data_IF_815065643359
#
_entry.id   IF_815065643359
#
_cell.length_a   1.000
_cell.length_b   1.000
_cell.length_c   1.000
_cell.angle_alpha   90.00
_cell.angle_beta   90.00
_cell.angle_gamma   90.00
#
_symmetry.space_group_name_H-M   'P 1'
#
loop_
_entity.id
_entity.type
_entity.pdbx_description
1 polymer ?
#
# COMPACT_ATOMS: atom_id res chain seq x y z
N UNK A 1 -23.46 -1.87 -3.50
CA UNK A 1 -24.11 -1.42 -2.24
C UNK A 1 -23.59 -0.09 -2.01
N UNK A 2 -24.21 1.10 -1.80
CA UNK A 2 -23.46 2.48 -1.34
C UNK A 2 -22.99 1.96 -0.13
N UNK A 3 -21.89 2.53 -0.18
CA UNK A 3 -20.88 2.35 1.01
C UNK A 3 -21.41 3.47 2.65
N UNK A 4 -22.05 2.91 3.55
CA UNK A 4 -22.60 3.69 4.61
C UNK A 4 -21.50 4.06 5.64
N UNK A 5 -21.05 5.25 5.28
CA UNK A 5 -19.90 6.09 5.91
C UNK A 5 -20.27 7.12 6.14
N UNK A 6 -20.07 7.94 7.44
CA UNK A 6 -20.35 9.16 7.80
C UNK A 6 -19.62 9.90 7.31
N UNK A 7 -18.85 9.80 6.00
CA UNK A 7 -18.92 10.78 4.80
C UNK A 7 -20.11 11.02 3.75
N UNK A 8 -20.36 12.86 3.94
CA UNK A 8 -21.27 13.14 3.07
C UNK A 8 -20.86 13.11 1.46
N UNK A 9 -21.77 13.10 1.01
CA UNK A 9 -21.50 13.37 -0.51
C UNK A 9 -20.43 14.64 -0.79
N UNK A 10 -20.75 15.15 -0.19
CA UNK A 10 -20.21 16.62 -0.44
C UNK A 10 -18.08 16.01 0.10
N UNK A 11 -18.21 15.44 0.71
CA UNK A 11 -16.84 15.07 1.56
C UNK A 11 -16.11 14.28 0.66
N UNK A 12 -16.82 12.84 -0.02
CA UNK A 12 -16.23 12.29 -1.15
C UNK A 12 -15.90 12.97 -2.33
N UNK A 13 -16.47 14.32 -2.59
CA UNK A 13 -16.25 14.94 -3.60
C UNK A 13 -14.83 15.95 -3.45
N UNK A 14 -14.41 16.75 -2.59
CA UNK A 14 -13.90 17.10 -1.75
C UNK A 14 -12.35 16.32 -2.26
N UNK A 15 -12.83 15.48 -1.46
CA UNK A 15 -11.73 14.37 -1.51
C UNK A 15 -11.09 13.52 -3.24
N UNK A 16 -12.35 13.73 -3.89
CA UNK A 16 -11.89 13.43 -5.76
C UNK A 16 -12.48 12.30 -5.38
N UNK A 17 -13.64 11.54 -4.83
CA UNK A 17 -13.39 10.21 -4.76
C UNK A 17 -15.16 10.21 -5.40
N UNK A 18 -15.45 9.84 -6.38
CA UNK A 18 -16.49 9.86 -7.17
C UNK A 18 -16.40 8.24 -7.99
N UNK A 19 -18.07 8.14 -7.99
CA UNK A 19 -18.65 7.06 -8.45
C UNK A 19 -18.12 7.01 -9.99
N UNK A 20 -17.46 7.76 -11.09
CA UNK A 20 -17.26 7.84 -11.93
C UNK A 20 -15.68 7.11 -11.69
N UNK A 21 -14.74 7.78 -10.85
CA UNK A 21 -13.89 7.45 -10.47
C UNK A 21 -13.40 5.73 -9.99
N UNK A 22 -14.28 5.54 -9.29
CA UNK A 22 -14.56 3.84 -8.59
C UNK A 22 -14.71 3.19 -9.81
N UNK A 23 -15.60 3.36 -10.55
CA UNK A 23 -16.03 2.47 -12.12
C UNK A 23 -14.34 2.57 -12.76
N UNK A 24 -13.89 3.38 -12.76
CA UNK A 24 -12.93 3.66 -13.95
C UNK A 24 -10.99 2.73 -13.03
N UNK A 25 -11.10 2.86 -11.81
CA UNK A 25 -9.89 2.80 -11.32
C UNK A 25 -9.91 2.26 -9.89
N UNK A 26 -10.90 1.28 -9.80
CA UNK A 26 -11.25 0.47 -8.72
C UNK A 26 -12.15 0.25 -7.49
N UNK A 27 -12.26 -0.23 -6.97
CA UNK A 27 -13.15 -0.50 -5.31
C UNK A 27 -12.49 1.14 -4.81
N UNK A 28 -13.45 1.66 -3.72
CA UNK A 28 -13.66 2.38 -2.93
C UNK A 28 -12.39 2.77 -2.21
N UNK A 29 -12.08 1.88 -1.41
CA UNK A 29 -10.81 1.61 -0.92
C UNK A 29 -9.50 1.74 -1.51
N UNK A 30 -9.39 0.39 -2.64
CA UNK A 30 -8.42 1.30 -3.24
C UNK A 30 -7.90 2.22 -3.47
N UNK A 31 -9.36 3.08 -4.21
CA UNK A 31 -9.26 4.52 -4.63
C UNK A 31 -8.68 5.21 -3.86
N UNK A 32 -8.86 5.12 -2.76
CA UNK A 32 -8.54 6.42 -1.85
C UNK A 32 -7.41 5.95 -1.19
N UNK A 33 -7.05 4.48 -0.51
CA UNK A 33 -5.64 4.29 -0.69
C UNK A 33 -4.71 5.23 -1.73
N UNK A 34 -4.68 4.80 -2.62
CA UNK A 34 -3.62 5.30 -3.96
C UNK A 34 -4.00 6.75 -4.18
N UNK A 35 -4.85 7.61 -3.75
CA UNK A 35 -4.86 9.02 -3.85
C UNK A 35 -4.21 9.65 -2.54
N UNK A 36 -4.15 8.70 -1.04
CA UNK A 36 -3.72 9.04 0.13
C UNK A 36 -4.82 9.83 0.81
N UNK A 37 -6.18 9.81 0.55
CA UNK A 37 -7.29 9.72 1.29
C UNK A 37 -7.54 9.17 2.97
N UNK A 38 -6.54 9.65 4.11
CA UNK A 38 -6.58 9.23 5.03
C UNK A 38 -7.87 9.00 6.17
N UNK A 39 -8.53 9.96 5.81
CA UNK A 39 -9.89 10.18 6.53
C UNK A 39 -11.04 9.76 5.89
N UNK A 40 -10.94 8.93 4.06
CA UNK A 40 -11.97 7.65 3.46
C UNK A 40 -11.23 6.52 3.94
N UNK A 41 -9.93 6.06 3.99
CA UNK A 41 -9.88 5.11 4.12
C UNK A 41 -9.94 4.88 5.87
N UNK A 42 -9.47 5.80 6.84
CA UNK A 42 -10.33 5.16 8.44
C UNK A 42 -11.25 5.20 8.49
N UNK A 43 -12.60 6.33 7.69
CA UNK A 43 -13.85 5.68 8.33
C UNK A 43 -14.51 4.19 7.62
N UNK A 44 -13.77 4.10 6.01
CA UNK A 44 -13.94 2.51 5.58
C UNK A 44 -13.58 1.78 6.61
N UNK A 45 -12.14 1.38 6.94
CA UNK A 45 -11.59 0.53 8.01
C UNK A 45 -12.50 0.20 9.36
N UNK A 46 -13.06 1.21 10.19
CA UNK A 46 -13.65 1.68 11.24
C UNK A 46 -14.94 0.87 10.74
N UNK A 47 -15.82 1.06 9.40
CA UNK A 47 -17.23 1.02 9.26
C UNK A 47 -16.69 -1.04 8.92
N UNK A 48 -15.23 -1.36 9.00
CA UNK A 48 -15.58 -2.92 8.93
C UNK A 48 -15.33 -3.37 7.00
N UNK A 49 -15.17 -2.35 6.27
CA UNK A 49 -14.84 -2.90 4.95
C UNK A 49 -14.07 -3.47 4.90
N UNK A 50 -14.10 -4.37 3.43
CA UNK A 50 -13.35 -5.52 3.72
C UNK A 50 -11.68 -4.85 2.63
N UNK A 51 -10.89 -5.03 3.48
CA UNK A 51 -9.27 -4.81 3.15
C UNK A 51 -8.53 -5.45 2.32
N UNK A 52 -9.17 -6.21 1.52
CA UNK A 52 -8.32 -7.12 0.30
C UNK A 52 -8.77 -6.65 -0.94
N UNK A 53 -9.50 -5.78 -1.00
CA UNK A 53 -9.85 -5.90 -2.61
C UNK A 53 -8.95 -5.84 -3.56
N UNK A 54 -9.58 -6.02 -4.64
CA UNK A 54 -8.55 -5.93 -5.69
C UNK A 54 -9.00 -4.18 -6.55
N UNK A 55 -7.67 -3.65 -6.79
CA UNK A 55 -7.61 -3.18 -7.72
C UNK A 55 -7.09 -3.71 -9.00
N UNK A 56 -6.90 -2.50 -9.87
CA UNK A 56 -5.74 -2.88 -11.54
C UNK A 56 -4.46 -3.80 -10.85
N UNK A 57 -4.34 -5.00 -11.64
CA UNK A 57 -3.13 -6.01 -11.63
C UNK A 57 -3.22 -6.30 -10.17
N UNK A 58 -4.28 -6.65 -9.67
CA UNK A 58 -4.31 -7.49 -8.21
C UNK A 58 -3.54 -6.81 -7.00
N UNK A 59 -4.16 -5.61 -7.52
CA UNK A 59 -2.86 -4.68 -6.33
C UNK A 59 -4.27 -4.49 -5.29
N UNK A 60 -3.61 -4.71 -3.88
CA UNK A 60 -4.39 -3.99 -2.74
C UNK A 60 -4.08 -2.84 -2.74
N UNK A 61 -5.27 -2.35 -1.55
CA UNK A 61 -5.06 -1.04 -1.05
C UNK A 61 -3.49 -0.49 -0.41
N UNK A 62 -3.32 -1.80 0.44
CA UNK A 62 -2.07 -1.43 0.48
C UNK A 62 -0.96 -1.76 -0.60
N UNK A 63 -1.05 -2.10 -1.27
CA UNK A 63 0.30 -2.00 -2.56
C UNK A 63 -0.17 -0.35 -3.25
N UNK A 64 -1.41 0.25 -2.59
CA UNK A 64 -1.98 1.66 -3.74
C UNK A 64 -1.12 2.80 -2.72
N UNK A 65 -1.07 1.94 -1.07
CA UNK A 65 -0.68 3.12 -0.60
C UNK A 65 0.88 3.32 -0.40
N UNK A 66 1.59 1.71 -0.66
CA UNK A 66 2.78 1.67 -0.88
C UNK A 66 3.42 2.89 -2.07
N UNK A 67 2.95 2.69 -3.23
CA UNK A 67 3.01 3.20 -4.56
C UNK A 67 3.19 4.91 -4.41
N UNK A 68 1.63 5.00 -3.70
CA UNK A 68 1.57 6.49 -3.79
C UNK A 68 2.53 6.83 -2.98
N UNK A 69 3.19 6.64 -2.16
CA UNK A 69 4.62 7.22 -0.42
C UNK A 69 3.27 7.58 0.52
N UNK A 70 2.08 6.93 0.60
CA UNK A 70 1.13 7.46 1.47
C UNK A 70 1.21 6.68 3.22
N UNK A 71 2.73 6.98 3.41
CA UNK A 71 2.61 6.28 4.75
C UNK A 71 1.19 6.03 6.06
N UNK A 72 0.82 7.28 5.97
CA UNK A 72 0.10 7.31 6.60
C UNK A 72 -1.82 6.27 6.36
N UNK A 73 -1.87 5.76 5.18
CA UNK A 73 -2.77 5.23 4.61
C UNK A 73 -2.32 4.05 5.33
N UNK A 74 -0.88 3.48 4.29
CA UNK A 74 -0.40 2.61 5.30
C UNK A 74 -0.66 1.92 6.36
N UNK A 75 -0.21 2.63 7.26
CA UNK A 75 -0.74 2.78 9.06
C UNK A 75 -1.62 2.18 9.24
N UNK A 76 -2.77 2.77 8.58
CA UNK A 76 -4.26 2.71 9.12
C UNK A 76 -4.91 1.64 8.76
N UNK A 77 -4.18 0.62 7.64
CA UNK A 77 -4.68 -0.57 6.85
C UNK A 77 -4.03 -1.27 7.52
N UNK A 78 -2.64 -1.44 8.07
CA UNK A 78 -1.80 -2.15 8.40
C UNK A 78 -2.69 -2.52 10.43
N UNK A 79 -3.40 -1.36 10.77
CA UNK A 79 -3.31 -0.94 11.96
C UNK A 79 -5.14 -2.05 12.19
N UNK A 80 -5.60 -1.65 10.70
CA UNK A 80 -6.71 -2.61 11.01
C UNK A 80 -6.97 -4.17 10.44
N UNK A 81 -5.95 -4.54 10.19
CA UNK A 81 -5.54 -5.54 10.30
C UNK A 81 -5.45 -6.14 8.95
N UNK A 82 -4.59 -5.50 7.77
CA UNK A 82 -4.48 -6.03 6.71
C UNK A 82 -3.48 -6.91 6.51
N UNK A 83 -3.80 -7.71 5.36
CA UNK A 83 -2.23 -8.51 5.25
C UNK A 83 -0.91 -7.83 4.52
N UNK A 84 -0.06 -7.89 5.08
CA UNK A 84 1.27 -6.98 4.53
C UNK A 84 2.29 -7.38 3.57
N UNK A 85 2.07 -9.17 3.24
CA UNK A 85 3.09 -9.53 2.23
C UNK A 85 2.22 -9.90 1.13
N UNK A 86 0.76 -9.96 0.56
CA UNK A 86 0.33 -10.01 -0.25
C UNK A 86 1.03 -9.73 -1.44
N UNK A 87 1.13 -10.83 -2.97
CA UNK A 87 1.60 -10.39 -3.80
C UNK A 87 0.62 -10.06 -4.88
N UNK A 88 0.66 -9.34 -5.81
CA UNK A 88 -0.03 -8.97 -7.12
C UNK A 88 0.31 -9.90 -8.15
N UNK A 89 -0.24 -9.28 -9.20
CA UNK A 89 -0.20 -10.57 -10.18
C UNK A 89 1.52 -10.14 -10.95
N UNK A 90 2.46 -9.28 -10.50
CA UNK A 90 3.66 -9.57 -11.00
C UNK A 90 4.32 -10.23 -9.55
N UNK A 91 4.06 -10.64 -8.65
CA UNK A 91 4.61 -11.06 -7.63
C UNK A 91 5.19 -10.03 -6.57
N UNK A 92 4.59 -8.87 -6.70
CA UNK A 92 5.04 -7.57 -5.91
C UNK A 92 4.47 -7.57 -4.68
N UNK A 93 5.08 -7.74 -3.56
CA UNK A 93 5.04 -7.21 -2.23
C UNK A 93 4.11 -5.60 -1.58
N UNK A 94 3.47 -5.10 -1.01
CA UNK A 94 3.46 -3.53 -1.11
C UNK A 94 4.67 -3.60 -0.72
N UNK A 95 5.85 -4.10 -0.15
CA UNK A 95 7.17 -3.46 0.42
C UNK A 95 8.29 -3.12 -0.70
N UNK A 96 8.08 -4.36 -2.06
CA UNK A 96 8.92 -4.55 -3.83
C UNK A 96 8.28 -2.78 -4.00
N UNK A 97 6.54 -2.76 -4.05
CA UNK A 97 6.16 -1.94 -4.59
C UNK A 97 6.78 -0.43 -4.26
N UNK A 98 6.73 -0.22 -2.90
CA UNK A 98 7.28 0.74 -2.06
C UNK A 98 8.89 1.08 -2.74
N UNK A 99 9.20 0.05 -2.85
CA UNK A 99 10.84 0.14 -3.38
C UNK A 99 11.38 0.46 -4.75
N UNK A 100 10.40 0.28 -5.63
CA UNK A 100 10.38 0.12 -6.97
C UNK A 100 9.35 1.52 -7.57
N UNK A 101 8.72 2.28 -6.42
CA UNK A 101 7.78 3.43 -6.56
C UNK A 101 9.05 4.75 -5.68
N UNK A 102 10.50 4.36 -5.45
CA UNK A 102 10.96 5.22 -4.41
C UNK A 102 10.50 5.47 -3.25
N UNK A 103 9.79 5.16 -2.27
CA UNK A 103 8.74 5.32 -1.53
C UNK A 103 9.63 5.09 -0.34
N UNK A 104 10.41 5.70 0.31
CA UNK A 104 10.89 5.55 1.56
C UNK A 104 9.92 5.65 2.75
N UNK A 105 9.09 6.77 3.16
CA UNK A 105 8.51 6.58 4.19
C UNK A 105 7.13 5.23 4.47
N UNK A 106 6.89 4.32 2.81
CA UNK A 106 6.36 2.85 3.34
C UNK A 106 7.14 2.01 3.28
N UNK A 107 8.17 2.28 2.67
CA UNK A 107 9.54 1.07 2.99
C UNK A 107 10.00 1.27 4.39
N UNK A 108 10.23 1.88 5.25
CA UNK A 108 10.42 2.06 6.64
C UNK A 108 8.93 1.34 7.18
N UNK A 109 8.17 2.18 7.50
CA UNK A 109 6.63 1.18 8.02
C UNK A 109 6.40 0.25 8.14
N UNK A 110 6.68 -0.48 6.44
CA UNK A 110 6.49 -1.67 6.27
C UNK A 110 8.02 -2.87 7.29
N UNK A 111 8.56 -2.32 7.07
CA UNK A 111 9.94 -2.96 7.87
C UNK A 111 9.75 -3.38 9.25
N UNK A 112 9.13 -1.63 9.89
CA UNK A 112 8.91 -1.90 11.41
C UNK A 112 7.73 -2.82 11.32
N UNK A 113 6.54 -2.94 10.95
CA UNK A 113 5.88 -3.57 10.94
C UNK A 113 5.90 -5.19 10.47
N UNK A 114 6.86 -5.54 9.95
CA UNK A 114 7.33 -6.91 9.98
C UNK A 114 7.28 -7.74 8.68
N UNK A 115 7.12 -6.84 7.72
CA UNK A 115 7.05 -7.12 6.02
C UNK A 115 8.54 -8.34 5.99
N UNK A 116 7.64 -9.35 4.84
CA UNK A 116 9.03 -10.23 4.73
C UNK A 116 9.69 -9.91 3.82
N UNK A 117 11.51 -9.44 3.70
CA UNK A 117 11.93 -9.06 2.70
C UNK A 117 12.70 -10.41 1.93
N UNK A 118 12.00 -11.18 2.11
CA UNK A 118 12.38 -12.53 1.01
C UNK A 118 11.76 -13.42 0.45
N UNK A 119 10.59 -12.70 0.54
CA UNK A 119 9.41 -13.10 -0.37
C UNK A 119 9.77 -12.44 -1.92
N UNK A 120 10.05 -13.42 -2.63
CA UNK A 120 10.44 -13.17 -4.44
C UNK A 120 9.45 -12.57 -5.41
N UNK A 121 9.13 -12.25 -6.60
CA UNK A 121 8.67 -11.68 -7.09
C UNK A 121 8.62 -12.93 -8.02
N UNK A 122 7.55 -13.17 -9.53
CA UNK A 122 7.43 -13.96 -10.64
C UNK A 122 9.17 -14.19 -11.36
N UNK A 123 9.53 -13.13 -10.68
CA UNK A 123 10.85 -12.87 -11.91
C UNK A 123 12.35 -13.57 -11.44
N UNK A 124 11.90 -13.99 -9.70
CA UNK A 124 12.62 -14.70 -8.74
C UNK A 124 13.69 -12.77 -7.84
N UNK A 125 13.08 -12.00 -8.17
CA UNK A 125 13.77 -11.37 -7.18
C UNK A 125 12.83 -10.78 -5.85
N UNK A 126 13.89 -10.82 -4.95
CA UNK A 126 13.15 -10.32 -3.21
C UNK A 126 13.54 -8.59 -3.85
N UNK A 127 13.17 -7.90 -2.19
CA UNK A 127 13.31 -6.32 -2.18
C UNK A 127 14.57 -6.23 -1.93
N UNK A 128 14.91 -7.27 -1.31
CA UNK A 128 16.46 -6.63 -1.81
C UNK A 128 17.16 -6.50 -2.62
N UNK A 129 17.18 -7.10 -3.57
CA UNK A 129 17.50 -7.17 -5.16
C UNK A 129 17.23 -5.99 -5.69
N UNK A 130 15.80 -6.05 -5.47
CA UNK A 130 15.07 -4.85 -5.98
C UNK A 130 15.63 -3.68 -5.48
N UNK A 131 15.83 -3.37 -4.48
CA UNK A 131 16.46 -1.93 -3.61
C UNK A 131 18.31 -2.04 -4.36
N UNK A 132 18.30 -2.50 -4.49
CA UNK A 132 20.28 -2.63 -5.21
C UNK A 132 20.24 -2.61 -6.57
N UNK A 133 18.94 -2.20 -7.13
CA UNK A 133 19.31 -1.93 -8.91
C UNK A 133 19.21 -0.32 -8.97
N UNK A 134 19.99 0.40 -10.16
CA UNK A 134 20.50 1.40 -9.90
C UNK A 134 19.32 2.39 -10.17
N UNK A 135 19.23 3.44 -9.71
CA UNK A 135 18.11 4.67 -9.51
C UNK A 135 17.20 4.33 -8.44
N UNK A 136 17.57 3.17 -7.40
CA UNK A 136 17.09 3.10 -5.81
C UNK A 136 17.70 4.42 -5.16
N UNK A 137 17.08 4.85 -4.52
CA UNK A 137 17.14 6.18 -3.28
C UNK A 137 18.12 5.21 -2.18
N UNK A 138 19.30 6.48 -1.98
CA UNK A 138 19.85 5.88 -0.72
C UNK A 138 19.22 5.40 0.38
N UNK A 139 18.45 6.07 0.75
CA UNK A 139 17.28 6.28 2.09
C UNK A 139 16.91 4.91 2.11
N UNK A 140 16.51 4.12 0.92
CA UNK A 140 15.91 2.71 1.13
C UNK A 140 16.97 1.73 0.66
N UNK A 141 18.07 1.96 -0.02
CA UNK A 141 18.86 1.21 0.61
C UNK A 141 19.18 0.68 1.78
N UNK A 142 20.01 1.85 2.21
CA UNK A 142 20.19 1.98 4.22
C UNK A 142 19.10 1.30 4.80
N UNK A 143 17.83 1.33 4.21
CA UNK A 143 16.77 0.89 5.28
C UNK A 143 16.75 -0.61 5.02
N UNK A 144 17.15 -1.02 3.81
CA UNK A 144 17.44 -2.82 3.78
C UNK A 144 18.43 -3.08 4.24
N UNK A 145 19.35 -2.87 4.44
CA UNK A 145 20.44 -3.19 5.03
C UNK A 145 20.49 -3.39 6.68
N UNK A 146 19.57 -2.09 6.94
CA UNK A 146 19.23 -2.26 8.64
C UNK A 146 18.06 -3.52 8.71
N UNK A 147 17.32 -3.90 7.98
CA UNK A 147 15.92 -5.00 7.76
C UNK A 147 17.18 -5.96 8.03
N UNK A 148 18.29 -6.26 7.12
CA UNK A 148 18.88 -7.71 7.17
C UNK A 148 19.61 -7.69 8.27
N UNK A 149 20.03 -6.61 9.06
CA UNK A 149 21.02 -6.88 10.41
C UNK A 149 20.18 -7.46 11.48
N UNK A 150 18.87 -6.90 11.48
CA UNK A 150 18.42 -7.36 12.49
C UNK A 150 18.45 -8.72 13.27
N UNK A 151 18.33 -8.87 14.63
CA UNK A 151 19.04 -10.51 15.32
C UNK A 151 17.59 -10.98 15.09
N UNK A 152 17.77 -12.47 15.11
CA UNK A 152 16.67 -13.32 15.38
C UNK A 152 16.28 -13.17 16.15
#
# INVERSE_FOLDING_TARGET
MPITLDLTPTDWVNAGLTEALFAREGPPLYVAARLGCVAAVRVMTEAGTYLEVLGPKQQRPLHAAAAGGHASVAATLVSAGCEIDVQDEDGNTPLITAILHGQAGPVELLLAVGADIGISRLDGLTAVHIAQLPGTPKDIQELMLLGQDEPD
#
